data_IF_290667980968
#
_entry.id   IF_290667980968
#
_cell.length_a   1.000
_cell.length_b   1.000
_cell.length_c   1.000
_cell.angle_alpha   90.00
_cell.angle_beta   90.00
_cell.angle_gamma   90.00
#
_symmetry.space_group_name_H-M   'P 1'
#
loop_
_entity.id
_entity.type
_entity.pdbx_description
1 polymer ?
#
# COMPACT_ATOMS: atom_id res chain seq x y z
N UNK A 1 -19.66 -18.66 -28.76
CA UNK A 1 -19.36 -18.60 -27.28
C UNK A 1 -18.28 -17.49 -27.08
N UNK A 2 -18.42 -16.55 -26.37
CA UNK A 2 -17.15 -15.29 -25.73
C UNK A 2 -17.40 -14.75 -24.47
N UNK A 3 -16.03 -15.54 -24.15
CA UNK A 3 -15.63 -15.18 -22.82
C UNK A 3 -14.55 -13.95 -22.31
N UNK A 4 -15.37 -12.98 -21.84
CA UNK A 4 -14.13 -11.99 -21.20
C UNK A 4 -13.64 -11.53 -19.74
N UNK A 5 -12.36 -11.94 -19.69
CA UNK A 5 -12.02 -12.23 -18.99
C UNK A 5 -10.35 -10.89 -18.12
N UNK A 6 -10.89 -9.51 -19.02
CA UNK A 6 -9.84 -8.25 -19.24
C UNK A 6 -9.49 -7.91 -17.53
N UNK A 7 -9.90 -8.39 -16.72
CA UNK A 7 -9.48 -8.34 -15.15
C UNK A 7 -10.29 -6.71 -14.84
N UNK A 8 -9.59 -5.89 -14.37
CA UNK A 8 -9.29 -4.85 -13.81
C UNK A 8 -8.88 -4.01 -13.23
N UNK A 9 -8.80 -2.47 -13.67
CA UNK A 9 -7.67 -1.45 -13.63
C UNK A 9 -7.96 -0.60 -12.55
N UNK A 10 -7.12 0.46 -11.51
CA UNK A 10 -6.80 0.92 -10.59
C UNK A 10 -7.63 2.67 -11.31
N UNK A 11 -8.95 2.53 -10.21
CA UNK A 11 -9.38 3.50 -10.25
C UNK A 11 -8.69 5.30 -9.67
N UNK A 12 -7.67 6.05 -10.56
CA UNK A 12 -7.14 6.63 -10.34
C UNK A 12 -7.69 8.39 -10.68
N UNK A 13 -8.79 8.38 -11.12
CA UNK A 13 -9.54 9.87 -11.17
C UNK A 13 -10.55 9.70 -10.29
N UNK A 14 -10.63 9.17 -9.50
CA UNK A 14 -11.61 9.65 -7.85
C UNK A 14 -11.44 10.28 -7.47
N UNK A 15 -10.11 10.68 -6.93
CA UNK A 15 -9.42 11.41 -5.89
C UNK A 15 -8.53 12.16 -6.71
N UNK A 16 -8.59 13.67 -6.85
CA UNK A 16 -7.77 14.81 -7.35
C UNK A 16 -6.11 14.78 -7.23
N UNK A 17 -5.58 14.56 -8.27
CA UNK A 17 -4.39 14.31 -7.64
C UNK A 17 -3.99 12.86 -7.90
N UNK A 18 -4.76 12.15 -7.96
CA UNK A 18 -4.09 10.70 -7.66
C UNK A 18 -3.59 10.15 -8.82
N UNK A 19 -3.76 10.51 -10.09
CA UNK A 19 -3.04 9.89 -11.08
C UNK A 19 -2.09 10.42 -11.46
N UNK A 20 -1.56 11.74 -10.55
CA UNK A 20 -0.43 12.28 -11.07
C UNK A 20 0.31 11.95 -10.35
N UNK A 21 0.17 11.61 -8.57
CA UNK A 21 0.88 11.69 -7.61
C UNK A 21 0.61 9.93 -6.60
N UNK A 22 -0.43 9.51 -7.18
CA UNK A 22 -0.46 7.99 -5.97
C UNK A 22 0.31 7.21 -7.49
N UNK A 23 1.01 6.30 -6.17
CA UNK A 23 1.38 4.85 -7.37
C UNK A 23 0.55 3.67 -7.58
N UNK A 24 -0.06 3.65 -8.33
CA UNK A 24 -0.89 2.04 -8.16
C UNK A 24 -0.18 1.17 -7.78
N UNK A 25 -0.57 -0.32 -7.70
CA UNK A 25 -0.44 -1.63 -6.67
C UNK A 25 -1.28 -2.59 -7.56
N UNK A 26 -1.33 -2.39 -9.00
CA UNK A 26 -2.19 -3.32 -9.94
C UNK A 26 -1.65 -4.58 -10.47
N UNK A 27 -0.45 -3.99 -11.15
CA UNK A 27 1.04 -4.67 -12.21
C UNK A 27 1.74 -4.93 -11.43
N UNK A 28 2.59 -5.97 -12.09
CA UNK A 28 4.01 -5.68 -12.27
C UNK A 28 4.79 -4.52 -11.99
N UNK A 29 5.02 -3.80 -13.39
CA UNK A 29 4.96 -2.47 -13.62
C UNK A 29 5.00 -1.55 -12.11
N UNK A 30 3.57 -1.83 -12.01
CA UNK A 30 3.44 -0.98 -10.54
C UNK A 30 4.45 -1.19 -9.39
N UNK A 31 4.88 -2.45 -8.65
CA UNK A 31 5.16 -3.09 -8.37
C UNK A 31 6.68 -2.92 -8.01
N UNK A 32 7.25 -2.64 -9.53
CA UNK A 32 8.19 -2.73 -9.55
C UNK A 32 8.59 -0.67 -9.11
N UNK A 33 7.96 0.45 -9.69
CA UNK A 33 8.15 1.16 -9.65
C UNK A 33 7.55 2.11 -8.02
N UNK A 34 6.99 1.48 -7.19
CA UNK A 34 6.89 1.14 -5.97
C UNK A 34 8.35 0.76 -5.29
N UNK A 35 8.96 0.03 -5.70
CA UNK A 35 10.30 -0.82 -5.02
C UNK A 35 11.53 0.24 -5.01
N UNK A 36 11.55 1.08 -6.65
CA UNK A 36 12.57 1.94 -7.22
C UNK A 36 12.17 3.09 -6.08
N UNK A 37 10.93 3.51 -6.23
CA UNK A 37 10.88 4.70 -5.52
C UNK A 37 11.45 4.41 -3.82
N UNK A 38 10.82 3.38 -3.13
CA UNK A 38 11.31 3.02 -1.85
C UNK A 38 12.93 3.16 -1.68
N UNK A 39 13.60 2.11 -2.42
CA UNK A 39 14.79 2.50 -2.94
C UNK A 39 15.78 3.97 -2.79
N UNK A 40 15.06 4.70 -3.67
CA UNK A 40 15.78 6.05 -3.83
C UNK A 40 15.32 6.68 -2.65
N UNK A 41 14.26 6.68 -1.79
CA UNK A 41 14.07 7.43 -0.48
C UNK A 41 15.03 6.62 0.67
N UNK A 42 15.30 5.66 0.34
CA UNK A 42 16.16 4.76 1.48
C UNK A 42 17.71 5.57 1.30
N UNK A 43 18.14 5.69 -0.10
CA UNK A 43 19.40 6.05 -0.29
C UNK A 43 19.45 7.97 0.09
N UNK A 44 18.60 8.47 -0.20
CA UNK A 44 18.31 9.92 0.25
C UNK A 44 18.33 10.36 1.66
N UNK A 45 17.86 9.29 2.53
CA UNK A 45 17.59 9.57 4.08
C UNK A 45 18.69 8.73 4.53
N UNK A 46 19.69 8.04 3.74
CA UNK A 46 20.71 7.25 4.78
C UNK A 46 21.37 8.15 5.36
N UNK A 47 21.67 7.74 6.81
CA UNK A 47 22.32 8.81 7.67
C UNK A 47 21.72 9.96 7.78
N UNK A 48 20.44 10.13 7.92
CA UNK A 48 19.68 11.11 8.03
C UNK A 48 18.29 11.07 9.36
N UNK A 49 18.55 11.63 9.95
CA UNK A 49 17.42 11.71 11.39
C UNK A 49 15.88 11.95 10.91
N UNK A 50 15.56 12.05 9.44
CA UNK A 50 14.37 12.03 8.60
C UNK A 50 13.81 10.79 8.50
N UNK A 51 12.65 10.35 8.69
CA UNK A 51 12.44 9.12 8.18
C UNK A 51 11.49 9.19 7.24
N UNK A 52 11.38 8.68 6.58
CA UNK A 52 10.79 8.13 5.10
C UNK A 52 8.89 7.76 5.33
N UNK A 53 8.32 8.36 4.92
CA UNK A 53 6.87 8.50 4.83
C UNK A 53 6.29 8.26 4.12
N UNK A 54 4.94 6.79 4.04
CA UNK A 54 4.42 6.51 2.93
C UNK A 54 3.26 6.39 3.78
N UNK A 55 2.22 6.42 2.74
CA UNK A 55 0.32 6.38 2.65
C UNK A 55 0.41 5.33 1.96
N UNK A 56 -0.73 4.82 2.32
CA UNK A 56 -1.38 3.36 1.61
C UNK A 56 -2.79 3.58 1.76
N UNK A 57 -3.25 3.78 0.59
CA UNK A 57 -4.92 4.55 0.63
C UNK A 57 -5.50 2.59 0.01
N UNK A 58 -6.64 2.65 0.92
CA UNK A 58 -7.11 1.24 0.74
C UNK A 58 -6.69 0.33 1.71
N UNK A 59 -7.67 -0.49 2.90
CA UNK A 59 -7.00 -1.24 3.47
C UNK A 59 -7.75 -3.14 3.04
N UNK A 60 -7.98 -3.18 2.21
CA UNK A 60 -8.40 -4.45 1.35
C UNK A 60 -6.95 -4.73 1.98
N UNK A 61 -7.54 -6.69 1.35
CA UNK A 61 -6.31 -7.39 1.60
C UNK A 61 -4.80 -6.85 0.38
N UNK A 62 -4.83 -6.46 -0.61
CA UNK A 62 -3.43 -5.77 -1.06
C UNK A 62 -2.54 -5.13 -0.09
N UNK A 63 -3.79 -3.92 0.57
CA UNK A 63 -3.25 -2.51 0.97
C UNK A 63 -2.78 -2.76 2.47
N UNK A 64 -3.30 -3.98 3.04
CA UNK A 64 -2.64 -4.49 4.22
C UNK A 64 -1.21 -5.10 3.82
N UNK A 65 -1.44 -6.18 3.54
CA UNK A 65 -0.29 -6.72 3.01
C UNK A 65 0.97 -5.46 2.53
N UNK A 66 0.51 -4.85 1.78
CA UNK A 66 1.53 -4.00 1.46
C UNK A 66 1.97 -3.16 2.29
N UNK A 67 1.16 -2.66 3.22
CA UNK A 67 1.87 -2.21 4.36
C UNK A 67 2.47 -2.40 5.60
N UNK A 68 1.94 -3.96 5.87
CA UNK A 68 3.07 -5.05 6.69
C UNK A 68 4.25 -4.73 5.97
N UNK A 69 4.50 -5.39 4.52
CA UNK A 69 5.62 -5.50 3.66
C UNK A 69 6.46 -4.14 3.61
N UNK A 70 6.07 -3.04 3.89
CA UNK A 70 6.67 -1.84 3.68
C UNK A 70 7.08 -1.37 4.64
N UNK A 71 6.22 -1.55 6.04
CA UNK A 71 6.47 -1.72 7.54
C UNK A 71 7.68 -2.12 7.74
N UNK A 72 7.66 -3.26 7.84
CA UNK A 72 8.79 -4.66 7.81
C UNK A 72 10.10 -4.41 7.15
N UNK A 73 10.19 -3.63 6.15
CA UNK A 73 11.11 -3.36 4.98
C UNK A 73 11.89 -1.74 5.78
N UNK A 74 11.18 -0.74 5.83
CA UNK A 74 11.56 0.52 6.72
C UNK A 74 11.66 0.58 8.27
N UNK A 75 10.93 -0.70 8.78
CA UNK A 75 11.41 -0.72 10.15
C UNK A 75 11.67 0.83 10.92
N UNK A 76 12.50 0.93 11.91
CA UNK A 76 12.39 2.19 12.52
C UNK A 76 12.97 3.88 11.73
N UNK A 77 13.08 3.31 10.24
CA UNK A 77 13.63 4.83 9.24
C UNK A 77 12.84 4.74 8.67
N UNK A 78 10.82 4.59 8.84
CA UNK A 78 9.97 4.79 8.35
C UNK A 78 8.69 5.12 9.16
N UNK A 79 7.74 5.50 8.47
CA UNK A 79 6.26 5.44 8.99
C UNK A 79 5.70 5.32 8.01
N UNK A 80 4.59 3.84 8.41
CA UNK A 80 3.81 3.69 7.20
C UNK A 80 2.29 3.99 7.98
N UNK A 81 1.32 4.95 7.14
CA UNK A 81 -0.14 4.88 7.43
C UNK A 81 -1.04 4.49 6.53
N UNK A 82 -1.60 3.37 7.21
CA UNK A 82 -2.58 2.70 6.16
C UNK A 82 -3.71 3.66 6.10
N UNK A 83 -4.69 3.76 5.16
CA UNK A 83 -6.07 4.63 5.49
C UNK A 83 -6.90 4.25 4.38
N UNK A 84 -8.17 4.40 5.12
CA UNK A 84 -9.34 3.70 4.30
C UNK A 84 -10.47 4.43 4.68
N UNK A 85 -11.44 4.17 4.15
CA UNK A 85 -12.74 5.11 4.04
C UNK A 85 -13.57 4.01 5.11
N UNK A 86 -13.35 3.04 5.80
CA UNK A 86 -13.80 2.49 6.80
C UNK A 86 -13.23 2.66 7.81
N UNK A 87 -13.82 2.34 9.48
CA UNK A 87 -13.14 1.85 10.07
C UNK A 87 -12.04 1.04 10.34
N UNK A 88 -12.16 0.12 9.36
CA UNK A 88 -11.64 -1.05 9.98
C UNK A 88 -10.77 -1.54 8.71
N UNK A 89 -10.18 -2.03 9.02
CA UNK A 89 -8.76 -2.67 8.11
C UNK A 89 -9.95 -4.23 7.49
N UNK A 90 -9.00 -4.75 6.55
CA UNK A 90 -9.67 -5.70 6.08
C UNK A 90 -11.36 -6.08 5.83
N UNK A 91 -12.35 -5.09 5.65
CA UNK A 91 -14.00 -4.91 6.05
C UNK A 91 -14.72 -6.22 5.47
N UNK A 92 -14.38 -6.60 4.22
CA UNK A 92 -14.80 -7.53 3.82
C UNK A 92 -14.69 -9.03 4.02
N UNK A 93 -13.25 -8.86 4.64
CA UNK A 93 -12.84 -10.02 5.22
C UNK A 93 -13.54 -10.93 6.20
N UNK A 94 -13.05 -12.49 6.11
CA UNK A 94 -13.96 -13.42 7.48
C UNK A 94 -12.99 -12.59 8.62
N UNK A 95 -14.11 -12.83 9.62
CA UNK A 95 -13.63 -12.72 11.05
C UNK A 95 -12.10 -13.19 11.25
N UNK A 96 -11.55 -14.20 10.72
CA UNK A 96 -10.47 -15.02 11.46
C UNK A 96 -9.37 -14.11 10.44
N UNK A 97 -9.54 -13.61 9.30
CA UNK A 97 -8.42 -12.68 8.72
C UNK A 97 -8.71 -11.65 9.30
N UNK A 98 -9.29 -10.86 10.07
CA UNK A 98 -9.58 -9.64 10.78
C UNK A 98 -8.89 -9.50 11.76
N UNK A 99 -8.95 -10.57 12.60
CA UNK A 99 -8.23 -10.95 13.51
C UNK A 99 -6.80 -10.94 13.75
N UNK A 100 -6.53 -11.71 12.97
CA UNK A 100 -5.01 -11.77 12.15
C UNK A 100 -4.37 -10.71 12.20
N UNK A 101 -5.12 -9.98 11.01
CA UNK A 101 -3.95 -8.69 11.12
C UNK A 101 -4.17 -7.84 11.72
N UNK A 102 -5.23 -7.53 12.76
CA UNK A 102 -5.15 -6.57 13.74
C UNK A 102 -4.26 -7.06 14.82
N UNK A 103 -3.70 -7.79 14.95
CA UNK A 103 -2.79 -8.72 16.00
C UNK A 103 -1.17 -8.06 15.61
N UNK A 104 -1.08 -7.63 14.49
CA UNK A 104 0.25 -7.13 13.77
C UNK A 104 0.11 -5.84 13.47
N UNK A 105 -0.91 -5.25 14.14
CA UNK A 105 -0.70 -3.47 14.80
C UNK A 105 -0.28 -3.64 15.87
N UNK A 106 1.22 -3.17 16.00
CA UNK A 106 1.74 -2.51 17.02
C UNK A 106 2.02 -1.25 16.87
#
# INVERSE_FOLDING_TARGET
RLVLALGAEAKLDVVPGAAEFALPFSTLKDAQKVDEKLKTLERKNFGKDSRIRVAIVGCGYSGVELAAVVSERLQDKGVVQAINVDTTILPNAPPGNRAAALKVRN
#
